data_IF_762293915139
#
_entry.id   IF_762293915139
#
_cell.length_a   1.000
_cell.length_b   1.000
_cell.length_c   1.000
_cell.angle_alpha   90.00
_cell.angle_beta   90.00
_cell.angle_gamma   90.00
#
_symmetry.space_group_name_H-M   'P 1'
#
loop_
_entity.id
_entity.type
_entity.pdbx_description
1 polymer ?
#
# COMPACT_ATOMS: atom_id res chain seq x y z
N UNK A 1 -22.29 12.04 7.42
CA UNK A 1 -20.78 13.33 7.81
C UNK A 1 -19.79 13.41 6.46
N UNK A 2 -19.99 14.47 5.59
CA UNK A 2 -19.04 14.94 4.60
C UNK A 2 -17.51 14.52 4.96
N UNK A 3 -16.94 14.16 4.21
CA UNK A 3 -15.39 14.28 4.18
C UNK A 3 -15.00 15.58 3.96
N UNK A 4 -14.15 15.94 4.85
CA UNK A 4 -13.84 17.22 4.78
C UNK A 4 -12.12 17.50 3.74
N UNK A 5 -12.87 17.77 2.64
CA UNK A 5 -11.64 17.81 1.55
C UNK A 5 -10.46 18.70 1.73
N UNK A 6 -9.95 18.14 2.81
CA UNK A 6 -8.74 18.88 2.70
C UNK A 6 -7.83 18.45 1.94
N UNK A 7 -7.87 20.00 1.21
CA UNK A 7 -6.10 20.01 0.03
C UNK A 7 -5.42 19.27 0.21
N UNK A 8 -4.80 18.72 -0.89
CA UNK A 8 -3.88 17.24 -0.87
C UNK A 8 -2.61 18.19 -1.22
N UNK A 9 -2.68 19.83 -1.29
CA UNK A 9 -1.38 20.42 -1.08
C UNK A 9 -0.91 21.11 0.66
N UNK A 10 -1.72 20.83 1.18
CA UNK A 10 -1.40 21.54 2.66
C UNK A 10 -0.86 20.11 3.07
N UNK A 11 -0.95 18.53 2.88
CA UNK A 11 -0.66 17.75 3.50
C UNK A 11 1.15 17.10 2.98
N UNK A 12 1.58 17.69 1.80
CA UNK A 12 2.55 17.21 0.68
C UNK A 12 4.24 16.71 1.19
N UNK A 13 3.69 18.23 2.29
CA UNK A 13 5.24 18.30 3.09
C UNK A 13 5.30 18.09 4.48
N UNK A 14 4.97 16.43 4.53
CA UNK A 14 4.91 15.67 5.62
C UNK A 14 5.80 14.13 4.80
N UNK A 15 6.39 14.03 6.54
CA UNK A 15 7.21 12.79 6.66
C UNK A 15 6.41 11.63 7.10
N UNK A 16 5.58 11.72 7.45
CA UNK A 16 5.11 10.54 8.12
C UNK A 16 3.47 10.52 7.55
N UNK A 17 3.10 9.65 6.92
CA UNK A 17 1.21 9.97 6.03
C UNK A 17 0.26 8.50 6.96
N UNK A 18 -0.72 8.72 7.42
CA UNK A 18 -1.32 7.76 7.67
C UNK A 18 -2.96 8.27 7.29
N UNK A 19 -3.39 7.21 5.98
CA UNK A 19 -4.69 7.08 5.54
C UNK A 19 -5.36 6.06 5.89
N UNK A 20 -6.14 6.73 7.11
CA UNK A 20 -7.39 5.91 7.33
C UNK A 20 -8.42 5.45 6.00
N UNK A 21 -9.00 4.75 5.63
CA UNK A 21 -10.23 4.22 4.81
C UNK A 21 -9.99 4.55 3.71
N UNK A 22 -8.57 3.84 3.25
CA UNK A 22 -8.00 4.30 2.06
C UNK A 22 -8.56 3.84 0.88
N UNK A 23 -9.61 2.74 0.82
CA UNK A 23 -9.85 2.33 -0.27
C UNK A 23 -11.18 3.66 -0.81
N UNK A 24 -11.41 5.10 0.05
CA UNK A 24 -12.05 5.90 -0.41
C UNK A 24 -11.12 7.23 -0.99
N UNK A 25 -9.70 6.70 -0.92
CA UNK A 25 -8.91 7.55 -1.83
C UNK A 25 -8.34 7.39 -2.59
N UNK A 26 -8.88 8.49 -4.05
CA UNK A 26 -8.47 8.54 -5.13
C UNK A 26 -6.96 8.54 -5.25
N UNK A 27 -6.41 7.33 -5.26
CA UNK A 27 -4.87 7.18 -4.90
C UNK A 27 -3.74 7.54 -6.49
N UNK A 28 -5.28 7.62 -7.46
CA UNK A 28 -4.65 8.34 -8.84
C UNK A 28 -4.23 9.54 -9.05
N UNK A 29 -4.92 10.10 -8.09
CA UNK A 29 -5.20 11.38 -8.68
C UNK A 29 -4.07 12.56 -7.16
N UNK A 30 -3.30 12.29 -6.28
CA UNK A 30 -2.60 12.56 -5.29
C UNK A 30 -1.52 13.32 -5.84
N UNK A 31 -0.98 14.15 -5.21
CA UNK A 31 0.17 15.49 -4.95
C UNK A 31 1.26 14.66 -4.72
N UNK A 32 2.63 15.14 -5.61
CA UNK A 32 4.13 14.23 -5.03
C UNK A 32 3.91 14.68 -3.47
N UNK A 33 5.03 13.68 -2.83
CA UNK A 33 5.04 13.78 -1.38
C UNK A 33 6.58 13.90 -1.26
N UNK A 34 7.41 15.14 -1.44
CA UNK A 34 8.72 14.80 -1.99
C UNK A 34 9.55 14.84 -0.51
N UNK A 35 9.32 14.80 0.71
CA UNK A 35 9.77 14.37 1.77
C UNK A 35 9.20 13.06 2.67
N UNK A 36 8.20 12.59 2.29
CA UNK A 36 7.49 11.22 3.05
C UNK A 36 8.33 10.15 2.99
N UNK A 37 8.62 9.83 4.19
CA UNK A 37 9.41 8.65 4.07
C UNK A 37 8.85 7.40 4.88
N UNK A 38 7.41 7.73 5.54
CA UNK A 38 7.19 6.77 6.11
C UNK A 38 5.50 6.74 5.35
N UNK A 39 4.95 5.65 4.90
CA UNK A 39 2.84 5.25 4.94
C UNK A 39 2.51 4.32 5.10
N UNK A 40 1.41 4.81 6.03
CA UNK A 40 0.12 3.77 6.90
C UNK A 40 -0.77 3.75 5.97
N UNK A 41 -1.79 2.80 5.50
CA UNK A 41 -2.61 2.82 4.69
C UNK A 41 -3.67 1.47 4.94
N UNK A 42 -4.79 1.85 5.34
CA UNK A 42 -5.59 1.12 6.00
C UNK A 42 -6.68 1.02 5.29
N UNK A 43 -7.08 -0.51 4.67
CA UNK A 43 -8.30 -0.55 3.61
C UNK A 43 -9.20 -1.06 4.80
N UNK A 44 -10.66 -0.99 5.14
CA UNK A 44 -11.89 -1.48 5.94
C UNK A 44 -12.64 -2.28 5.26
N UNK A 45 -12.76 -2.11 4.26
CA UNK A 45 -13.83 -2.90 2.85
C UNK A 45 -13.54 -3.49 1.73
N UNK A 46 -13.35 -2.07 0.31
CA UNK A 46 -12.62 -2.73 -0.86
C UNK A 46 -11.14 -2.53 -0.77
N UNK A 47 -10.12 -3.47 -1.33
CA UNK A 47 -8.90 -3.47 -1.62
C UNK A 47 -8.96 -3.68 -3.37
N UNK A 48 -8.86 -1.98 -4.62
CA UNK A 48 -8.81 -1.95 -5.41
C UNK A 48 -7.79 -3.06 -5.97
N UNK A 49 -7.01 -3.21 -5.47
CA UNK A 49 -5.44 -3.80 -6.05
C UNK A 49 -4.77 -3.55 -6.19
N UNK A 50 -3.12 -3.96 -6.49
CA UNK A 50 -2.16 -3.13 -6.33
C UNK A 50 -1.69 -2.04 -7.48
N UNK A 51 -2.90 -1.63 -8.11
CA UNK A 51 -1.89 -0.76 -9.54
C UNK A 51 -2.28 1.03 -8.85
N UNK A 52 -3.21 0.84 -7.76
CA UNK A 52 -3.01 2.33 -6.61
C UNK A 52 -2.13 2.48 -6.14
N UNK A 53 -1.81 1.62 -5.18
CA UNK A 53 -0.82 1.39 -4.52
C UNK A 53 0.61 1.79 -5.40
N UNK A 54 0.88 0.87 -6.77
CA UNK A 54 2.54 1.42 -7.41
C UNK A 54 1.98 3.12 -7.86
N UNK A 55 0.60 3.29 -7.95
CA UNK A 55 0.63 4.57 -8.44
C UNK A 55 0.86 5.75 -7.42
N UNK A 56 0.47 5.68 -6.16
CA UNK A 56 0.78 6.43 -4.92
C UNK A 56 2.41 6.21 -4.94
N UNK A 57 3.09 5.01 -5.05
CA UNK A 57 4.45 4.91 -5.01
C UNK A 57 5.60 5.76 -5.98
N UNK A 58 4.83 5.97 -6.81
CA UNK A 58 5.70 6.99 -7.84
C UNK A 58 5.64 8.63 -7.23
N UNK A 59 4.90 8.69 -6.46
CA UNK A 59 4.37 10.26 -5.95
C UNK A 59 5.18 10.46 -4.60
N UNK A 60 5.98 9.65 -4.42
CA UNK A 60 6.77 9.09 -2.62
C UNK A 60 7.90 9.33 -2.83
N UNK A 61 8.92 9.95 -3.44
CA UNK A 61 10.31 9.40 -4.50
C UNK A 61 10.84 9.34 -2.97
N UNK A 62 11.22 9.40 -2.01
CA UNK A 62 12.15 9.39 -0.88
C UNK A 62 11.58 7.99 0.37
N UNK A 63 10.12 7.41 -0.06
CA UNK A 63 9.81 6.31 0.72
C UNK A 63 10.27 5.48 1.16
N UNK A 64 10.75 5.00 2.40
CA UNK A 64 11.66 4.07 3.14
C UNK A 64 10.48 2.88 3.37
N UNK A 65 9.12 3.40 4.30
CA UNK A 65 8.73 2.28 4.84
C UNK A 65 7.04 2.43 4.64
N UNK A 66 6.55 1.32 3.85
CA UNK A 66 5.24 1.13 3.32
C UNK A 66 4.24 -0.08 4.35
N UNK A 67 3.56 0.24 4.68
CA UNK A 67 2.90 0.04 6.05
C UNK A 67 1.16 -0.32 5.35
N UNK A 68 0.62 -1.76 5.00
CA UNK A 68 -0.62 -2.00 4.83
C UNK A 68 -1.38 -2.57 5.15
N UNK A 69 -3.11 -2.48 5.64
CA UNK A 69 -3.50 -3.32 6.46
C UNK A 69 -5.06 -3.12 5.64
N UNK A 70 -4.96 -4.69 5.34
CA UNK A 70 -6.30 -5.15 5.12
C UNK A 70 -7.30 -5.85 6.04
N UNK A 71 -8.85 -5.48 5.75
CA UNK A 71 -9.63 -5.82 6.65
C UNK A 71 -9.83 -7.33 6.01
N UNK A 72 -10.25 -7.91 6.55
CA UNK A 72 -10.44 -10.14 6.80
C UNK A 72 -11.57 -9.86 4.91
N UNK A 73 -11.19 -10.55 4.38
CA UNK A 73 -12.32 -10.68 3.47
C UNK A 73 -13.13 -9.66 2.62
N UNK A 74 -11.63 -8.77 2.34
CA UNK A 74 -12.32 -7.68 1.79
C UNK A 74 -12.32 -8.08 0.31
N UNK A 75 -13.12 -7.68 -0.55
CA UNK A 75 -13.78 -8.01 -1.94
C UNK A 75 -12.47 -6.89 -2.93
N UNK A 76 -12.47 -8.39 -3.84
CA UNK A 76 -10.66 -8.07 -4.03
C UNK A 76 -11.06 -7.78 -5.96
N UNK A 77 -10.86 -6.58 -6.74
CA UNK A 77 -10.79 -6.92 -8.11
C UNK A 77 -9.39 -7.64 -8.82
N UNK A 78 -9.96 -8.79 -9.51
CA UNK A 78 -9.03 -9.53 -10.39
C UNK A 78 -7.86 -8.92 -10.92
N UNK A 79 -7.88 -8.10 -11.90
CA UNK A 79 -6.79 -7.75 -12.50
C UNK A 79 -5.75 -6.68 -12.18
N UNK A 80 -4.88 -7.00 -11.50
CA UNK A 80 -3.36 -5.89 -11.24
C UNK A 80 -2.54 -6.05 -12.64
N UNK A 81 -2.78 -5.10 -13.54
CA UNK A 81 -2.30 -4.79 -14.93
C UNK A 81 -0.57 -4.09 -14.47
N UNK A 82 -0.07 -4.76 -14.02
CA UNK A 82 1.63 -4.72 -14.60
C UNK A 82 2.16 -3.27 -14.74
N UNK A 83 2.50 -2.40 -13.85
CA UNK A 83 2.83 -0.90 -14.20
C UNK A 83 4.51 -1.51 -14.54
N UNK A 84 4.93 -0.58 -16.23
CA UNK A 84 5.87 -0.97 -16.50
C UNK A 84 7.20 -0.56 -16.53
N UNK A 85 7.00 0.60 -15.26
CA UNK A 85 8.07 1.10 -14.58
C UNK A 85 8.31 1.05 -12.77
N UNK A 86 9.76 0.71 -12.54
CA UNK A 86 9.89 0.86 -10.91
C UNK A 86 9.82 1.60 -10.12
N UNK A 87 8.97 2.36 -9.29
CA UNK A 87 9.12 3.56 -8.93
C UNK A 87 10.24 3.71 -7.91
N UNK A 88 10.65 4.85 -8.30
CA UNK A 88 12.37 5.52 -7.78
C UNK A 88 12.01 5.31 -6.10
N UNK A 89 11.21 5.37 -5.35
CA UNK A 89 11.06 4.86 -4.04
C UNK A 89 11.61 3.15 -3.52
N UNK A 90 10.83 2.86 -4.60
CA UNK A 90 10.80 1.05 -4.43
C UNK A 90 12.03 1.02 -4.78
N UNK A 91 13.16 1.47 -6.08
CA UNK A 91 14.36 0.85 -6.44
C UNK A 91 15.30 1.60 -5.66
N UNK A 92 15.23 2.77 -4.78
CA UNK A 92 16.25 3.68 -4.50
C UNK A 92 16.21 3.88 -2.77
N UNK A 93 14.99 3.49 -2.13
CA UNK A 93 14.55 4.24 -0.56
C UNK A 93 13.99 2.92 0.27
N UNK A 94 13.66 2.27 -0.58
CA UNK A 94 12.27 1.53 0.66
C UNK A 94 13.21 0.28 1.22
N UNK A 95 13.38 0.12 2.83
CA UNK A 95 13.69 -0.68 3.72
C UNK A 95 12.46 -1.56 4.14
N UNK A 96 11.67 -1.11 4.18
CA UNK A 96 10.89 -1.78 4.98
C UNK A 96 9.12 -2.31 4.39
N UNK A 97 8.83 -3.24 4.13
CA UNK A 97 7.22 -3.60 3.28
C UNK A 97 6.87 -4.26 4.54
N UNK A 98 5.65 -3.72 4.66
CA UNK A 98 4.92 -4.70 5.98
C UNK A 98 3.24 -4.88 5.12
N UNK A 99 2.70 -5.83 4.75
CA UNK A 99 1.54 -6.25 4.49
C UNK A 99 0.63 -7.35 5.55
N UNK A 100 -0.31 -6.65 6.20
CA UNK A 100 -0.98 -7.91 7.26
C UNK A 100 -2.25 -8.09 6.71
N UNK A 101 -3.14 -9.48 7.10
CA UNK A 101 -4.00 -9.67 6.16
C UNK A 101 -3.88 -9.99 5.02
N UNK A 102 -2.71 -9.98 4.79
CA UNK A 102 -2.14 -10.51 3.62
C UNK A 102 -2.83 -12.18 3.07
N UNK A 103 -3.71 -12.09 2.23
CA UNK A 103 -4.47 -13.31 1.65
C UNK A 103 -3.52 -14.01 0.32
N UNK A 104 -3.08 -15.11 0.49
CA UNK A 104 -2.11 -15.93 -0.61
C UNK A 104 -2.84 -16.00 -1.80
N UNK A 105 -3.51 -15.06 -2.50
CA UNK A 105 -3.84 -14.99 -4.00
C UNK A 105 -2.72 -14.96 -5.05
N UNK A 106 -2.33 -15.45 -5.95
CA UNK A 106 -1.55 -14.87 -6.76
C UNK A 106 -0.89 -13.34 -7.51
N UNK A 107 -2.17 -12.90 -7.50
CA UNK A 107 -2.04 -11.34 -7.93
C UNK A 107 -1.38 -10.68 -6.23
N UNK A 108 -1.60 -10.59 -4.94
CA UNK A 108 -0.78 -10.58 -3.57
C UNK A 108 0.46 -11.30 -3.49
N UNK A 109 0.61 -12.21 -3.97
CA UNK A 109 2.36 -13.19 -4.55
C UNK A 109 3.25 -12.20 -5.45
N UNK A 110 2.27 -11.89 -6.19
CA UNK A 110 3.11 -11.52 -7.30
C UNK A 110 3.59 -9.69 -6.94
N UNK A 111 2.76 -9.22 -5.76
CA UNK A 111 3.06 -7.84 -5.56
C UNK A 111 4.12 -7.95 -4.72
N UNK A 112 4.27 -8.74 -3.37
CA UNK A 112 5.05 -9.51 -2.74
C UNK A 112 6.63 -9.64 -3.53
N UNK A 113 6.42 -10.57 -4.71
CA UNK A 113 7.46 -10.46 -5.52
C UNK A 113 8.09 -9.49 -6.21
N UNK A 114 7.78 -8.41 -6.90
CA UNK A 114 7.73 -7.20 -7.20
C UNK A 114 8.44 -6.42 -6.77
N UNK A 115 8.10 -6.72 -5.21
CA UNK A 115 8.64 -5.06 -3.70
C UNK A 115 10.30 -6.14 -3.94
N UNK A 116 10.16 -7.36 -3.63
CA UNK A 116 11.44 -8.25 -3.63
C UNK A 116 12.50 -8.28 -4.37
N UNK A 117 12.12 -8.25 -5.86
CA UNK A 117 12.87 -7.98 -6.59
C UNK A 117 13.41 -6.51 -7.35
N UNK A 118 12.81 -5.74 -7.09
CA UNK A 118 12.95 -4.76 -7.26
C UNK A 118 13.24 -3.60 -6.21
N UNK A 119 13.16 -4.16 -4.94
CA UNK A 119 13.70 -3.04 -3.59
C UNK A 119 14.86 -2.96 -3.04
N UNK A 120 16.09 -2.95 -3.54
CA UNK A 120 17.21 -3.30 -3.51
C UNK A 120 17.81 -2.74 -2.12
N UNK A 121 17.84 -1.61 -1.49
CA UNK A 121 17.71 -1.20 -0.06
C UNK A 121 16.60 -2.29 0.88
N UNK A 122 15.89 -3.28 0.26
CA UNK A 122 14.32 -3.41 1.49
C UNK A 122 15.61 -4.65 2.44
N UNK A 123 15.40 -4.35 3.81
CA UNK A 123 15.96 -4.90 5.14
C UNK A 123 14.66 -5.95 5.73
N UNK A 124 13.76 -5.61 5.56
CA UNK A 124 12.64 -6.42 6.23
C UNK A 124 11.76 -6.62 5.01
N UNK A 125 11.25 -7.50 4.97
CA UNK A 125 9.71 -7.65 4.77
C UNK A 125 8.90 -8.20 5.60
N UNK A 126 7.48 -7.83 5.91
CA UNK A 126 6.37 -9.20 7.23
C UNK A 126 5.55 -9.29 6.26
N UNK A 127 4.82 -10.21 6.13
CA UNK A 127 3.69 -10.55 5.43
C UNK A 127 2.94 -11.32 6.72
N UNK A 128 1.92 -11.07 7.29
CA UNK A 128 1.14 -11.61 7.84
C UNK A 128 -0.27 -12.65 7.31
N UNK A 129 -0.28 -13.61 7.25
CA UNK A 129 -1.15 -14.29 6.64
C UNK A 129 -2.65 -14.71 7.01
N UNK A 130 -3.73 -14.18 6.88
CA UNK A 130 -5.04 -14.69 7.00
C UNK A 130 -5.04 -16.07 7.08
N UNK A 131 -4.81 -16.72 8.40
CA UNK A 131 -5.26 -18.25 8.18
C UNK A 131 -7.05 -17.65 8.69
N UNK A 132 -7.69 -18.41 8.17
CA UNK A 132 -9.42 -18.64 7.89
C UNK A 132 -9.03 -19.43 9.13
N UNK A 133 -8.72 -19.06 10.70
CA UNK A 133 -9.42 -20.03 11.30
C UNK A 133 -10.84 -19.90 11.49
N UNK A 134 -11.00 -21.88 11.01
CA UNK A 134 -11.96 -22.35 11.35
C UNK A 134 -13.11 -21.88 12.28
N UNK A 135 -14.15 -21.45 12.19
CA UNK A 135 -15.25 -20.68 13.05
C UNK A 135 -15.45 -21.80 14.47
N UNK A 136 -14.77 -21.52 14.89
CA UNK A 136 -15.31 -22.47 16.38
C UNK A 136 -16.61 -21.84 16.80
N UNK A 137 -17.53 -22.09 16.51
CA UNK A 137 -18.96 -22.06 16.98
C UNK A 137 -18.83 -22.28 18.29
N UNK A 138 -19.14 -21.03 19.23
CA UNK A 138 -19.64 -21.17 20.38
C UNK A 138 -20.93 -20.28 20.17
#
# INVERSE_FOLDING_TARGET
MGAIDVPCNVVSNVEFLCIADAQKANLTSIPVFPNLIHIKLWFYDFFHGWDGILQLLQHCPKLQTLFIIRKRSSRFSEEWKYLNSVPECVSSHLRSCTILNFEGSANNLRFATYILQNARLLQDMTIDLTTKSSINML
#
